data_IF_981367556527
#
_entry.id   IF_981367556527
#
_cell.length_a   1.000
_cell.length_b   1.000
_cell.length_c   1.000
_cell.angle_alpha   90.00
_cell.angle_beta   90.00
_cell.angle_gamma   90.00
#
_symmetry.space_group_name_H-M   'P 1'
#
loop_
_entity.id
_entity.type
_entity.pdbx_description
1 polymer ?
#
# COMPACT_ATOMS: atom_id res chain seq x y z
N UNK A 1 5.67 0.92 14.67
CA UNK A 1 5.49 -0.60 14.52
C UNK A 1 5.08 -0.81 12.95
N UNK A 2 4.28 -0.25 12.51
CA UNK A 2 3.85 -0.63 10.79
C UNK A 2 5.03 -0.31 9.92
N UNK A 3 5.41 1.31 10.44
CA UNK A 3 6.43 2.21 9.38
C UNK A 3 7.94 0.90 9.46
N UNK A 4 8.61 0.73 10.61
CA UNK A 4 9.54 -0.08 10.23
C UNK A 4 9.50 -1.44 10.00
N UNK A 5 8.39 -1.81 9.21
CA UNK A 5 8.44 -3.40 8.44
C UNK A 5 8.01 -2.73 6.97
N UNK A 6 7.91 -1.56 6.26
CA UNK A 6 8.27 -0.86 4.76
C UNK A 6 9.66 -1.30 4.18
N UNK A 7 9.50 -1.05 2.99
CA UNK A 7 10.88 -1.30 2.69
C UNK A 7 11.46 0.45 2.72
N UNK A 8 12.81 0.05 3.19
CA UNK A 8 13.53 1.51 3.31
C UNK A 8 13.59 2.96 3.02
N UNK A 9 12.74 2.67 1.36
CA UNK A 9 12.72 3.56 0.33
C UNK A 9 11.64 3.97 1.00
N UNK A 10 10.33 3.33 1.67
CA UNK A 10 9.19 3.90 1.95
C UNK A 10 8.94 4.79 3.00
N UNK A 11 9.82 4.09 4.45
CA UNK A 11 9.97 5.02 5.37
C UNK A 11 10.42 6.32 5.09
N UNK A 12 11.16 6.14 4.58
CA UNK A 12 12.32 7.96 4.13
C UNK A 12 11.29 8.71 3.37
N UNK A 13 10.50 8.01 2.79
CA UNK A 13 9.59 8.71 1.90
C UNK A 13 8.43 10.00 2.79
N UNK A 14 8.24 8.92 3.91
CA UNK A 14 6.88 9.31 5.32
C UNK A 14 7.71 9.93 6.20
N UNK A 15 9.14 9.85 6.35
CA UNK A 15 9.62 10.65 7.68
C UNK A 15 10.07 12.08 6.82
N UNK A 16 10.61 11.80 5.08
CA UNK A 16 10.37 13.27 4.84
C UNK A 16 9.10 14.15 4.14
N UNK A 17 8.02 13.67 4.29
CA UNK A 17 6.32 14.22 4.70
C UNK A 17 6.71 14.71 5.57
N UNK A 18 6.13 16.63 5.77
CA UNK A 18 5.70 17.41 6.29
C UNK A 18 4.11 17.25 6.69
N UNK A 19 3.76 17.45 7.61
CA UNK A 19 2.43 17.39 8.59
C UNK A 19 1.31 17.47 7.98
N UNK A 20 1.39 19.05 7.03
CA UNK A 20 0.81 19.66 5.69
C UNK A 20 0.60 18.18 4.57
N UNK A 21 1.73 17.63 4.16
CA UNK A 21 1.63 16.53 3.40
C UNK A 21 0.82 15.30 3.47
N UNK A 22 1.37 15.22 4.72
CA UNK A 22 0.45 13.84 5.33
C UNK A 22 -0.74 14.39 5.31
N UNK A 23 -1.58 14.95 6.05
CA UNK A 23 -2.71 15.80 6.00
C UNK A 23 -3.30 16.10 4.98
N UNK A 24 -2.66 15.88 3.75
CA UNK A 24 -3.18 15.84 2.29
C UNK A 24 -3.11 14.94 1.73
N UNK A 25 -2.58 14.07 1.60
CA UNK A 25 -2.54 12.62 1.33
C UNK A 25 -3.45 12.30 2.11
N UNK A 26 -4.39 12.24 2.99
CA UNK A 26 -5.09 11.94 3.65
C UNK A 26 -6.56 11.91 3.24
N UNK A 27 -6.55 13.25 2.90
CA UNK A 27 -7.79 13.55 2.25
C UNK A 27 -8.12 13.60 1.04
N UNK A 28 -6.64 13.28 -0.07
CA UNK A 28 -6.61 12.71 -1.39
C UNK A 28 -7.00 10.92 -0.84
N UNK A 29 -6.75 10.03 0.20
CA UNK A 29 -7.20 9.42 -0.44
C UNK A 29 -8.71 8.70 0.05
N UNK A 30 -9.87 9.88 0.87
CA UNK A 30 -11.32 10.14 1.04
C UNK A 30 -11.59 10.11 -0.10
N UNK A 31 -11.24 11.43 -0.94
CA UNK A 31 -12.03 12.20 -2.01
C UNK A 31 -11.96 11.61 -3.24
N UNK A 32 -11.17 10.75 -3.52
CA UNK A 32 -10.13 10.07 -4.80
C UNK A 32 -11.23 10.59 -6.24
N UNK A 33 -11.82 10.19 -6.01
CA UNK A 33 -13.25 10.48 -7.06
C UNK A 33 -13.18 12.16 -7.23
N UNK A 34 -13.42 13.00 -6.29
CA UNK A 34 -13.30 14.47 -6.20
C UNK A 34 -12.27 15.36 -6.74
N UNK A 35 -10.90 14.46 -6.31
CA UNK A 35 -9.60 14.92 -7.19
C UNK A 35 -9.36 14.44 -8.58
N UNK A 36 -9.86 13.17 -9.04
CA UNK A 36 -9.92 12.81 -10.09
C UNK A 36 -10.33 13.50 -11.51
N UNK A 37 -11.53 13.64 -10.70
CA UNK A 37 -12.86 14.12 -11.83
C UNK A 37 -12.47 15.82 -11.92
N UNK A 38 -11.96 16.69 -11.11
CA UNK A 38 -11.96 18.00 -11.16
C UNK A 38 -10.75 18.87 -11.44
N UNK A 39 -10.84 19.03 -13.06
CA UNK A 39 -9.54 19.48 -13.39
C UNK A 39 -9.06 20.85 -12.84
N UNK A 40 -10.12 21.61 -12.33
CA UNK A 40 -9.42 22.74 -11.81
C UNK A 40 -8.69 22.50 -10.14
N UNK A 41 -9.09 21.19 -9.45
CA UNK A 41 -8.60 21.22 -8.10
C UNK A 41 -7.18 19.96 -8.49
N UNK A 42 -7.47 19.39 -9.50
CA UNK A 42 -5.81 18.90 -10.09
C UNK A 42 -5.01 19.61 -10.56
N UNK A 43 -4.93 21.02 -11.29
CA UNK A 43 -4.27 21.63 -11.41
C UNK A 43 -3.68 22.76 -9.69
N UNK A 44 -4.79 23.01 -9.68
CA UNK A 44 -4.28 23.37 -8.13
C UNK A 44 -3.55 22.64 -7.26
N UNK A 45 -3.53 21.36 -7.70
CA UNK A 45 -2.81 20.49 -6.83
C UNK A 45 -1.31 20.35 -7.32
N UNK A 46 -1.50 20.51 -8.50
CA UNK A 46 0.04 20.40 -8.93
C UNK A 46 0.74 21.48 -9.04
N UNK A 47 -0.20 22.89 -8.87
CA UNK A 47 1.05 24.30 -8.63
C UNK A 47 0.94 24.50 -6.88
N UNK A 48 0.28 23.98 -5.92
CA UNK A 48 0.43 24.20 -4.62
C UNK A 48 1.41 23.19 -3.82
N UNK A 49 1.41 21.63 -4.49
CA UNK A 49 2.22 20.62 -3.90
C UNK A 49 2.80 19.99 -5.05
N UNK A 50 3.84 20.87 -5.83
CA UNK A 50 4.71 20.24 -6.83
C UNK A 50 5.90 18.98 -6.70
N UNK A 51 6.20 19.76 -5.25
CA UNK A 51 7.18 18.53 -4.67
C UNK A 51 6.78 17.37 -4.17
N UNK A 52 5.26 17.56 -3.25
CA UNK A 52 4.67 16.35 -3.14
C UNK A 52 4.55 15.44 -4.22
N UNK A 53 4.29 15.75 -4.99
CA UNK A 53 3.97 15.17 -6.39
C UNK A 53 5.06 14.32 -6.86
N UNK A 54 6.15 14.97 -7.09
CA UNK A 54 7.53 14.60 -7.44
C UNK A 54 8.17 13.20 -6.57
N UNK A 55 7.90 13.83 -4.99
CA UNK A 55 8.07 12.65 -3.98
C UNK A 55 7.18 11.43 -3.91
N UNK A 56 5.90 11.97 -4.41
CA UNK A 56 4.80 10.57 -4.85
C UNK A 56 5.22 9.52 -5.89
N UNK A 57 5.72 10.71 -7.28
CA UNK A 57 5.88 10.21 -8.46
C UNK A 57 7.15 9.13 -8.40
N UNK A 58 8.53 9.77 -7.28
CA UNK A 58 10.03 8.84 -7.48
C UNK A 58 9.47 7.32 -6.66
N UNK A 59 8.95 7.65 -5.95
CA UNK A 59 8.76 6.83 -4.60
C UNK A 59 7.58 5.59 -5.34
N UNK A 60 6.46 5.74 -6.63
CA UNK A 60 6.13 4.94 -7.18
C UNK A 60 6.91 4.11 -8.62
N UNK A 61 7.94 4.95 -8.70
CA UNK A 61 9.24 4.76 -9.77
C UNK A 61 9.95 3.73 -9.27
N UNK A 62 10.86 3.97 -7.98
CA UNK A 62 11.49 3.13 -6.62
C UNK A 62 10.78 1.62 -6.86
N UNK A 63 9.36 1.68 -6.31
CA UNK A 63 8.66 0.41 -5.75
C UNK A 63 8.49 -0.38 -7.35
N UNK A 64 7.86 0.30 -8.20
CA UNK A 64 8.25 -0.49 -9.44
C UNK A 64 9.03 -0.95 -9.97
N UNK A 65 10.24 -0.28 -9.95
CA UNK A 65 11.28 -0.98 -10.42
C UNK A 65 11.97 -1.80 -9.75
N UNK A 66 11.47 -1.94 -8.44
CA UNK A 66 12.33 -3.12 -7.34
C UNK A 66 10.78 -4.54 -7.67
N UNK A 67 9.83 -4.19 -7.88
CA UNK A 67 8.54 -5.18 -8.34
C UNK A 67 9.19 -5.82 -9.24
N UNK A 68 8.95 -5.00 -10.58
CA UNK A 68 10.06 -5.77 -12.09
C UNK A 68 11.42 -6.25 -11.96
N UNK A 69 12.27 -6.34 -10.80
CA UNK A 69 13.50 -6.83 -10.87
C UNK A 69 13.32 -8.32 -9.73
N UNK A 70 12.22 -8.11 -9.54
CA UNK A 70 11.63 -9.73 -8.77
C UNK A 70 11.31 -10.90 -9.91
N UNK A 71 12.46 -11.96 -9.31
CA UNK A 71 11.78 -13.06 -9.93
C UNK A 71 10.35 -13.77 -10.00
N UNK A 72 10.23 -14.45 -11.61
CA UNK A 72 8.87 -14.41 -12.05
C UNK A 72 7.97 -14.87 -10.87
N UNK A 73 8.14 -15.53 -10.35
CA UNK A 73 7.04 -16.16 -9.27
C UNK A 73 6.70 -15.13 -8.30
N UNK A 74 7.39 -14.18 -7.37
CA UNK A 74 7.31 -13.36 -6.44
C UNK A 74 6.20 -12.18 -7.74
N UNK A 75 7.15 -12.00 -8.96
CA UNK A 75 6.52 -10.70 -9.35
C UNK A 75 4.56 -11.13 -9.81
N UNK A 76 4.78 -12.33 -10.11
CA UNK A 76 3.30 -12.98 -10.46
C UNK A 76 2.08 -12.65 -9.37
N UNK A 77 2.90 -13.04 -8.03
CA UNK A 77 2.17 -13.02 -6.86
C UNK A 77 1.67 -11.93 -6.47
N UNK A 78 2.68 -10.53 -6.80
CA UNK A 78 2.39 -9.20 -6.64
C UNK A 78 1.28 -8.13 -7.93
N UNK A 79 1.58 -9.18 -8.89
CA UNK A 79 0.46 -8.73 -9.85
C UNK A 79 -0.97 -9.12 -9.47
N UNK A 80 -1.26 -10.59 -8.93
CA UNK A 80 -2.14 -10.83 -9.02
C UNK A 80 -2.95 -10.33 -7.57
N UNK A 81 -2.07 -10.15 -6.66
CA UNK A 81 -2.57 -9.55 -5.90
C UNK A 81 -3.15 -7.89 -5.95
N UNK A 82 -2.51 -7.49 -6.90
CA UNK A 82 -3.05 -5.85 -7.40
C UNK A 82 -4.60 -5.77 -8.51
N UNK A 83 -4.36 -7.32 -8.80
CA UNK A 83 -5.63 -7.37 -9.41
C UNK A 83 -7.02 -7.66 -8.56
N UNK A 84 -6.82 -8.26 -7.80
CA UNK A 84 -7.68 -8.05 -6.60
C UNK A 84 -8.09 -7.21 -5.82
N UNK A 85 -7.05 -6.59 -5.93
CA UNK A 85 -7.07 -5.34 -4.99
C UNK A 85 -8.29 -4.48 -5.73
N UNK A 86 -8.17 -4.26 -7.07
CA UNK A 86 -8.88 -3.22 -7.68
C UNK A 86 -10.14 -4.25 -7.76
N UNK A 87 -10.59 -5.58 -8.06
CA UNK A 87 -11.73 -6.07 -7.97
C UNK A 87 -12.68 -5.91 -6.95
N UNK A 88 -11.98 -5.92 -6.04
CA UNK A 88 -12.74 -5.63 -4.70
C UNK A 88 -12.77 -3.84 -4.08
N UNK A 89 -12.45 -3.00 -5.32
CA UNK A 89 -11.87 -2.00 -5.05
C UNK A 89 -11.55 -1.04 -3.64
N UNK A 90 -10.53 -1.96 -3.38
CA UNK A 90 -9.81 -1.63 -1.64
C UNK A 90 -9.40 -0.16 -1.71
N UNK A 91 -8.79 0.60 -2.90
CA UNK A 91 -7.67 1.82 -3.24
C UNK A 91 -9.32 3.00 -2.67
N UNK A 92 -10.77 2.78 -3.34
CA UNK A 92 -11.72 3.55 -3.59
C UNK A 92 -12.67 3.50 -2.17
N UNK A 93 -13.41 2.57 -1.85
CA UNK A 93 -14.34 2.25 -1.06
C UNK A 93 -14.01 1.00 -0.01
N UNK A 94 -12.98 0.31 -0.25
CA UNK A 94 -12.85 -0.82 0.85
C UNK A 94 -12.76 -0.13 2.02
N UNK A 95 -13.56 -1.07 2.84
CA UNK A 95 -13.69 -0.83 4.38
C UNK A 95 -12.85 -1.94 5.23
N UNK A 96 -12.75 -1.76 6.41
CA UNK A 96 -11.99 -2.84 7.50
C UNK A 96 -12.52 -4.13 6.81
N UNK A 97 -13.77 -4.76 6.95
CA UNK A 97 -13.71 -6.00 6.33
C UNK A 97 -13.64 -6.61 5.10
N UNK A 98 -13.76 -5.73 3.96
CA UNK A 98 -12.64 -5.79 2.67
C UNK A 98 -11.24 -5.90 2.96
N UNK A 99 -10.51 -5.48 3.65
CA UNK A 99 -8.68 -5.15 3.71
C UNK A 99 -8.59 -6.73 4.81
N UNK A 100 -9.60 -7.38 5.52
CA UNK A 100 -9.45 -8.77 6.47
C UNK A 100 -9.65 -9.34 5.14
N UNK A 101 -10.46 -9.15 4.43
CA UNK A 101 -10.85 -10.42 3.49
C UNK A 101 -9.52 -10.33 2.59
N UNK A 102 -9.41 -9.27 1.70
CA UNK A 102 -7.62 -8.91 1.00
C UNK A 102 -6.40 -9.66 1.49
N UNK A 103 -6.30 -9.34 2.93
CA UNK A 103 -5.45 -10.23 4.12
C UNK A 103 -5.51 -11.82 3.61
N UNK A 104 -6.81 -12.32 4.19
CA UNK A 104 -7.01 -13.69 3.93
C UNK A 104 -6.92 -14.22 2.89
N UNK A 105 -6.84 -13.42 1.59
CA UNK A 105 -6.86 -14.20 0.30
C UNK A 105 -5.21 -14.11 0.13
N UNK A 106 -4.64 -12.77 0.22
CA UNK A 106 -2.95 -12.38 0.36
C UNK A 106 -2.16 -13.74 1.44
N UNK A 107 -2.54 -14.28 2.17
CA UNK A 107 -2.08 -15.17 3.41
C UNK A 107 -2.34 -16.55 2.26
N UNK A 108 -4.08 -17.25 1.85
CA UNK A 108 -3.46 -18.39 1.41
C UNK A 108 -3.06 -18.34 -0.05
N UNK A 109 -2.91 -17.54 -0.57
CA UNK A 109 -1.68 -17.45 -2.30
C UNK A 109 -0.37 -17.61 -1.43
N UNK A 110 0.10 -16.53 -0.98
CA UNK A 110 0.93 -16.76 -0.09
C UNK A 110 1.81 -17.83 0.25
N UNK A 111 1.10 -18.67 0.77
CA UNK A 111 0.99 -19.96 1.17
C UNK A 111 1.61 -21.26 -0.02
N UNK A 112 0.79 -20.93 -0.97
CA UNK A 112 0.54 -21.53 -2.18
C UNK A 112 2.18 -21.59 -3.23
N UNK A 113 2.78 -20.44 -2.84
CA UNK A 113 4.10 -20.07 -3.41
C UNK A 113 5.21 -20.87 -3.13
N UNK A 114 6.32 -20.87 -3.76
CA UNK A 114 7.72 -22.05 -3.14
C UNK A 114 8.18 -21.34 -2.12
N UNK A 115 9.10 -21.78 -1.74
CA UNK A 115 9.78 -21.49 -0.55
C UNK A 115 10.91 -20.21 -0.47
N UNK A 116 11.36 -20.17 -2.04
CA UNK A 116 12.37 -19.38 -2.66
C UNK A 116 11.82 -18.32 -2.53
N UNK A 117 10.10 -18.16 -2.89
CA UNK A 117 9.57 -17.23 -3.54
C UNK A 117 8.84 -16.56 -2.10
N UNK A 118 8.94 -17.15 -1.46
CA UNK A 118 8.03 -16.82 -0.20
C UNK A 118 9.09 -15.91 0.32
N UNK A 119 10.44 -16.18 1.16
CA UNK A 119 11.64 -15.74 1.41
C UNK A 119 12.07 -14.83 0.96
N UNK A 120 12.10 -14.70 -0.74
CA UNK A 120 12.33 -13.49 -1.39
C UNK A 120 11.24 -12.04 -1.29
N UNK A 121 10.22 -12.46 -1.17
CA UNK A 121 9.24 -11.58 -0.97
C UNK A 121 9.37 -11.43 0.55
N UNK A 122 9.84 -11.87 1.59
CA UNK A 122 9.54 -11.32 2.92
C UNK A 122 10.85 -10.47 3.12
N UNK A 123 11.87 -10.83 2.43
CA UNK A 123 13.20 -10.41 2.15
C UNK A 123 13.24 -8.75 1.80
N UNK A 124 12.90 -8.71 0.65
CA UNK A 124 12.37 -7.80 0.14
C UNK A 124 11.44 -6.94 0.58
N UNK A 125 10.48 -7.06 1.26
CA UNK A 125 9.09 -6.69 1.39
C UNK A 125 8.88 -7.09 2.68
N UNK A 126 9.14 -7.05 4.13
CA UNK A 126 9.09 -7.25 5.31
C UNK A 126 7.89 -7.30 5.87
N UNK A 127 7.07 -6.20 5.17
CA UNK A 127 4.86 -5.86 5.62
C UNK A 127 4.88 -7.18 5.17
N UNK A 128 5.20 -8.48 3.84
CA UNK A 128 4.56 -9.40 3.37
C UNK A 128 4.37 -10.38 4.35
N UNK A 129 5.57 -10.38 5.48
CA UNK A 129 5.39 -11.87 6.41
C UNK A 129 4.03 -11.46 7.56
N UNK A 130 3.78 -10.27 7.72
CA UNK A 130 2.30 -9.76 8.31
C UNK A 130 1.21 -10.44 7.80
N UNK A 131 1.25 -9.96 6.81
CA UNK A 131 0.08 -10.12 5.92
C UNK A 131 -0.04 -11.68 5.21
N UNK A 132 1.29 -12.62 5.32
CA UNK A 132 1.04 -13.94 4.94
C UNK A 132 0.78 -14.68 6.18
N UNK A 133 0.74 -13.62 7.27
CA UNK A 133 0.48 -14.67 8.70
C UNK A 133 -0.87 -14.54 9.30
N UNK A 134 -1.54 -14.89 8.97
CA UNK A 134 -2.93 -15.03 9.52
C UNK A 134 -3.02 -14.59 11.22
N UNK A 135 -2.60 -14.93 12.01
CA UNK A 135 -2.30 -15.28 13.56
C UNK A 135 -1.57 -13.81 13.69
N UNK A 136 -0.49 -13.41 13.01
CA UNK A 136 0.14 -11.90 12.91
C UNK A 136 -0.46 -11.13 13.10
N UNK A 137 -1.43 -10.66 11.61
CA UNK A 137 -2.10 -10.26 11.35
C UNK A 137 -3.71 -9.93 12.30
N UNK A 138 -4.14 -10.35 12.76
CA UNK A 138 -4.89 -10.70 13.86
C UNK A 138 -4.70 -9.87 14.71
N UNK A 139 -3.44 -10.75 15.53
CA UNK A 139 -2.79 -10.19 16.35
C UNK A 139 -2.44 -8.77 16.77
N UNK A 140 -1.96 -7.88 15.80
CA UNK A 140 -1.08 -6.74 15.73
C UNK A 140 -2.09 -5.70 14.85
N UNK A 141 -3.17 -6.48 14.01
CA UNK A 141 -3.39 -5.32 12.79
C UNK A 141 -4.95 -5.23 13.03
N UNK A 142 -5.57 -6.61 13.40
CA UNK A 142 -6.83 -6.10 13.43
C UNK A 142 -7.46 -5.58 14.40
N UNK A 143 -7.41 -4.64 15.57
CA UNK A 143 -7.94 -4.51 16.72
C UNK A 143 -7.55 -2.66 16.26
N UNK A 144 -6.43 -2.20 15.86
CA UNK A 144 -5.76 -1.22 15.13
C UNK A 144 -6.58 -0.44 14.05
N UNK A 145 -6.84 -1.78 13.15
CA UNK A 145 -7.74 -0.91 12.08
C UNK A 145 -8.84 -0.89 11.95
N UNK A 146 -9.79 -0.68 13.09
CA UNK A 146 -11.01 -1.00 13.26
C UNK A 146 -11.29 0.51 13.67
N UNK A 147 -9.97 1.42 13.88
CA UNK A 147 -10.25 3.37 13.73
C UNK A 147 -9.74 3.26 12.70
N UNK A 148 -10.77 4.04 12.10
CA UNK A 148 -10.80 5.08 11.06
C UNK A 148 -9.50 5.36 10.26
N UNK A 149 -8.70 6.22 11.09
CA UNK A 149 -7.32 7.17 10.65
C UNK A 149 -6.48 5.85 10.60
N UNK A 150 -6.32 4.95 11.45
CA UNK A 150 -5.39 3.46 10.87
C UNK A 150 -5.61 3.16 10.19
N UNK A 151 -6.73 2.48 9.51
CA UNK A 151 -7.70 2.06 7.93
C UNK A 151 -6.68 2.73 7.10
N UNK A 152 -6.94 4.68 7.31
CA UNK A 152 -6.20 4.90 6.40
C UNK A 152 -5.08 5.05 5.82
N UNK A 153 -4.06 4.95 7.19
CA UNK A 153 -2.76 5.05 6.82
C UNK A 153 -2.44 3.56 6.46
N UNK A 154 -2.80 2.38 6.56
CA UNK A 154 -2.90 0.86 6.06
C UNK A 154 -2.87 0.81 4.51
N UNK A 155 -4.01 1.82 4.21
CA UNK A 155 -4.42 1.65 2.86
C UNK A 155 -3.22 2.50 2.18
N UNK A 156 -2.79 3.46 2.24
CA UNK A 156 -1.66 4.56 1.80
C UNK A 156 -0.26 3.29 1.77
N UNK A 157 0.23 2.62 3.16
CA UNK A 157 1.13 1.81 3.08
C UNK A 157 0.86 0.51 2.07
N UNK A 158 -0.37 0.13 1.74
CA UNK A 158 -0.70 -0.61 0.62
C UNK A 158 -0.53 -0.33 -0.45
N UNK A 159 -1.02 0.55 -0.86
CA UNK A 159 -0.64 1.58 -2.43
C UNK A 159 0.47 1.72 -2.57
N UNK A 160 1.30 2.17 -1.71
CA UNK A 160 2.74 2.53 -1.79
C UNK A 160 3.40 0.78 -2.59
N UNK A 161 3.43 0.15 -1.28
CA UNK A 161 3.63 -1.08 -2.01
C UNK A 161 3.38 -2.27 -3.11
N UNK A 162 2.22 -1.43 -3.90
CA UNK A 162 1.41 -1.58 -4.88
C UNK A 162 0.42 -2.90 -4.95
N UNK A 163 -0.06 -2.98 -3.59
CA UNK A 163 -0.88 -3.73 -2.99
C UNK A 163 -2.68 -4.06 -3.31
N UNK A 164 -2.49 -2.05 -3.12
CA UNK A 164 -3.83 -1.59 -3.44
C UNK A 164 -3.51 -0.72 -4.31
N UNK A 165 -4.62 -0.88 -5.36
CA UNK A 165 -4.64 0.59 -6.63
C UNK A 165 -6.11 1.27 -5.96
#
# INVERSE_FOLDING_TARGET
>A
MLISLLPNELIEFYENLTVREKKLLDRMSEKREKYMQDYETSQIFQSVYPKLLEKIVNIYGIMREKIKKLPEEPRVFFYQMMEISKDMRLGENGKYEDIKRYVTVFSTKFKNLSSYAQETLIKEYPLIKILSTKDYFNEIINNWLKEKENLLKFKRVLRFLFLIS
#
